data_IF_895473991022
#
_entry.id   IF_895473991022
#
_cell.length_a   1.000
_cell.length_b   1.000
_cell.length_c   1.000
_cell.angle_alpha   90.00
_cell.angle_beta   90.00
_cell.angle_gamma   90.00
#
_symmetry.space_group_name_H-M   'P 1'
#
loop_
_entity.id
_entity.type
_entity.pdbx_description
1 polymer ?
#
# COMPACT_ATOMS: atom_id res chain seq x y z
N UNK A 1 26.32 -14.32 -5.68
CA UNK A 1 25.14 -15.12 -4.57
C UNK A 1 24.06 -14.67 -5.42
N UNK A 2 22.99 -15.13 -6.00
CA UNK A 2 21.81 -14.33 -6.87
C UNK A 2 20.58 -14.40 -5.33
N UNK A 3 20.40 -12.95 -4.93
CA UNK A 3 19.77 -12.79 -3.92
C UNK A 3 18.15 -13.12 -4.01
N UNK A 4 18.11 -14.82 -3.65
CA UNK A 4 16.17 -15.32 -3.63
C UNK A 4 15.46 -14.00 -2.73
N UNK A 5 15.31 -12.89 -3.13
CA UNK A 5 14.67 -12.59 -2.19
C UNK A 5 12.86 -12.70 -3.08
N UNK A 6 12.11 -13.57 -3.23
CA UNK A 6 10.91 -13.79 -3.75
C UNK A 6 10.34 -12.47 -4.19
N UNK A 7 10.19 -12.68 -5.03
CA UNK A 7 9.43 -10.77 -5.36
C UNK A 7 8.25 -11.23 -5.25
N UNK A 8 7.93 -10.12 -3.89
CA UNK A 8 6.34 -9.79 -3.44
C UNK A 8 5.67 -9.38 -4.76
N UNK A 9 4.48 -10.40 -4.56
CA UNK A 9 3.51 -10.73 -5.86
C UNK A 9 3.81 -9.12 -6.68
N UNK A 10 4.24 -9.35 -8.08
CA UNK A 10 4.28 -8.45 -8.92
C UNK A 10 2.89 -7.88 -9.63
N UNK A 11 2.07 -8.12 -9.27
CA UNK A 11 0.42 -8.02 -9.80
C UNK A 11 0.39 -6.97 -9.22
N UNK A 12 0.72 -7.36 -7.42
CA UNK A 12 -0.04 -6.12 -6.60
C UNK A 12 1.01 -5.09 -7.10
N UNK A 13 2.13 -5.64 -6.83
CA UNK A 13 2.93 -4.16 -6.92
C UNK A 13 2.48 -3.17 -8.02
N UNK A 14 2.68 -3.53 -9.48
CA UNK A 14 1.96 -2.91 -10.23
C UNK A 14 0.75 -2.26 -10.41
N UNK A 15 -0.20 -3.07 -9.22
CA UNK A 15 -1.62 -2.80 -9.22
C UNK A 15 -1.56 -1.25 -8.46
N UNK A 16 -0.78 -1.41 -7.18
CA UNK A 16 -0.52 -0.46 -6.07
C UNK A 16 -0.17 0.53 -6.49
N UNK A 17 1.14 0.71 -7.69
CA UNK A 17 1.42 1.60 -8.29
C UNK A 17 0.58 2.68 -9.43
N UNK A 18 -0.86 2.09 -9.67
CA UNK A 18 -1.46 2.46 -10.41
C UNK A 18 -2.80 3.29 -9.48
N UNK A 19 -2.35 2.79 -8.56
CA UNK A 19 -3.66 3.93 -7.37
C UNK A 19 -2.72 5.02 -6.47
N UNK A 20 -1.72 5.03 -7.24
CA UNK A 20 -0.67 6.37 -6.52
C UNK A 20 -1.11 7.64 -6.77
N UNK A 21 -1.50 8.39 -5.80
CA UNK A 21 -2.33 9.45 -5.65
C UNK A 21 -4.20 9.56 -5.18
N UNK A 22 -4.34 8.01 -5.19
CA UNK A 22 -5.72 8.12 -4.48
C UNK A 22 -5.88 7.98 -3.20
N UNK A 23 -6.59 8.31 -2.94
CA UNK A 23 -7.27 7.71 -1.35
C UNK A 23 -7.60 6.15 -1.50
N UNK A 24 -7.12 5.45 -0.72
CA UNK A 24 -7.15 3.84 -0.14
C UNK A 24 -7.46 3.66 1.29
N UNK A 25 -7.90 2.35 1.42
CA UNK A 25 -8.15 1.79 2.69
C UNK A 25 -7.40 0.46 2.28
N UNK A 26 -6.66 0.31 3.42
CA UNK A 26 -5.69 -0.79 3.77
C UNK A 26 -6.02 -1.84 5.05
N UNK A 27 -5.92 -3.01 4.83
CA UNK A 27 -6.06 -3.75 5.93
C UNK A 27 -4.83 -4.41 5.83
N UNK A 28 -3.94 -4.01 7.59
CA UNK A 28 -3.25 -5.04 7.50
C UNK A 28 -3.18 -6.03 8.60
N UNK A 29 -2.84 -7.27 9.17
CA UNK A 29 -3.03 -7.84 10.13
C UNK A 29 -3.48 -7.62 11.05
N UNK A 30 -3.04 -6.50 12.19
CA UNK A 30 -3.83 -5.60 12.72
C UNK A 30 -4.72 -4.53 13.07
N UNK A 31 -4.47 -3.71 12.14
CA UNK A 31 -5.09 -2.65 11.92
C UNK A 31 -5.94 -1.97 10.58
N UNK A 32 -6.91 -1.72 10.26
CA UNK A 32 -7.19 -0.73 9.12
C UNK A 32 -6.79 0.93 9.09
N UNK A 33 -6.21 1.28 8.04
CA UNK A 33 -5.99 2.21 7.42
C UNK A 33 -6.07 2.92 6.25
N UNK A 34 -6.74 4.95 6.41
CA UNK A 34 -6.76 5.13 5.27
C UNK A 34 -6.01 6.29 5.00
N UNK A 35 -5.96 6.52 3.69
CA UNK A 35 -4.91 7.52 3.31
C UNK A 35 -4.79 7.84 2.04
N UNK A 36 -3.92 8.74 1.42
CA UNK A 36 -3.87 9.08 0.30
C UNK A 36 -2.24 8.13 -0.31
N UNK A 37 -2.52 7.04 -1.04
CA UNK A 37 -1.43 6.42 -1.77
C UNK A 37 -0.11 7.52 -2.13
N UNK A 38 1.01 7.81 -1.39
CA UNK A 38 2.29 8.61 -2.01
C UNK A 38 2.96 7.84 -2.90
N UNK A 39 3.45 6.80 -2.62
CA UNK A 39 4.85 6.27 -3.15
C UNK A 39 4.86 4.70 -3.02
N UNK A 40 5.51 3.88 -3.71
CA UNK A 40 5.06 2.36 -3.62
C UNK A 40 6.39 2.55 -3.53
N UNK A 41 7.77 1.68 -2.70
CA UNK A 41 8.95 0.80 -2.60
C UNK A 41 8.81 -0.01 -3.11
N UNK A 42 9.95 -1.17 -2.99
CA UNK A 42 9.99 -2.42 -3.18
C UNK A 42 9.27 -3.42 -1.88
N UNK A 43 9.42 -2.70 -0.87
CA UNK A 43 8.80 -3.81 0.12
C UNK A 43 8.15 -2.78 1.24
N UNK A 44 7.75 -1.62 1.28
CA UNK A 44 6.70 -0.36 1.72
C UNK A 44 5.75 0.20 0.73
N UNK A 45 4.44 0.35 1.21
CA UNK A 45 3.48 1.36 1.06
C UNK A 45 3.66 2.85 1.92
N UNK A 46 3.69 3.50 1.66
CA UNK A 46 3.64 4.98 2.09
C UNK A 46 2.56 5.81 2.01
N UNK A 47 1.37 5.77 2.98
CA UNK A 47 0.25 6.43 2.84
C UNK A 47 0.38 8.14 3.52
N UNK A 48 -0.23 8.95 3.20
CA UNK A 48 -0.21 10.41 3.91
C UNK A 48 -1.72 9.98 4.84
N UNK A 49 -1.91 10.17 5.86
CA UNK A 49 -2.25 10.52 7.00
C UNK A 49 -2.65 11.92 7.48
N UNK A 50 -2.87 12.37 7.99
CA UNK A 50 -3.29 14.02 8.41
C UNK A 50 -1.75 14.62 8.14
N UNK A 51 -1.39 14.79 6.95
CA UNK A 51 -0.28 14.98 6.41
C UNK A 51 0.94 14.89 7.01
N UNK A 52 0.89 13.68 7.75
CA UNK A 52 2.29 12.83 7.73
C UNK A 52 2.20 11.50 7.44
N UNK A 53 3.42 11.00 6.71
CA UNK A 53 3.51 9.63 5.96
C UNK A 53 3.90 8.54 6.73
N UNK A 54 3.08 7.72 7.12
CA UNK A 54 2.93 6.54 7.42
C UNK A 54 3.28 5.53 6.37
N UNK A 55 4.16 4.42 6.99
CA UNK A 55 4.83 3.41 6.14
C UNK A 55 3.92 2.12 6.49
N UNK A 56 3.71 1.42 5.74
CA UNK A 56 3.15 -0.13 6.13
C UNK A 56 3.80 -0.97 4.88
N UNK A 57 4.90 -1.90 5.72
CA UNK A 57 5.45 -3.25 4.95
C UNK A 57 4.22 -4.07 3.79
N UNK A 58 5.06 -4.17 3.06
CA UNK A 58 3.87 -4.62 1.96
C UNK A 58 3.66 -6.59 2.27
N UNK A 59 4.51 -7.01 3.49
CA UNK A 59 4.01 -8.18 3.66
C UNK A 59 3.09 -8.40 5.18
N UNK A 60 2.51 -7.23 5.53
CA UNK A 60 1.47 -6.84 6.20
C UNK A 60 0.32 -6.93 5.83
N UNK A 61 -0.12 -6.16 4.74
CA UNK A 61 -0.61 -6.00 3.38
C UNK A 61 -1.86 -7.20 3.56
N UNK A 62 -3.34 -7.59 3.55
CA UNK A 62 -4.10 -8.85 3.74
C UNK A 62 -4.98 -8.16 2.03
N UNK A 63 -5.00 -6.55 2.20
CA UNK A 63 -5.81 -6.04 1.13
C UNK A 63 -5.98 -4.46 1.00
N UNK A 64 -5.98 -4.67 -0.03
CA UNK A 64 -6.33 -2.73 -0.68
C UNK A 64 -7.16 -2.65 -1.53
N UNK A 65 -8.06 -1.72 -1.59
CA UNK A 65 -9.48 -0.75 -2.10
C UNK A 65 -9.00 0.29 -2.23
N UNK A 66 -9.07 1.39 -3.30
CA UNK A 66 -9.89 2.86 -3.37
C UNK A 66 -11.09 2.81 -2.05
N UNK A 67 -10.80 4.25 -1.69
CA UNK A 67 -11.83 4.55 -1.02
C UNK A 67 -13.60 4.79 -1.43
N UNK A 68 -14.07 4.23 -1.49
CA UNK A 68 -15.23 4.98 -1.93
C UNK A 68 -16.50 5.65 -1.01
N UNK A 69 -15.88 7.14 -1.66
CA UNK A 69 -16.77 8.09 -1.23
C UNK A 69 -17.98 7.69 -1.70
N UNK A 70 -19.01 7.58 -0.74
CA UNK A 70 -20.34 7.86 -1.00
C UNK A 70 -20.77 9.37 -1.10
N UNK A 71 -20.96 9.60 -2.59
CA UNK A 71 -21.90 10.81 -2.92
C UNK A 71 -22.88 10.66 -2.64
#
# INVERSE_FOLDING_TARGET
MTQIGSRSNPYLYETLNMMIGQAVVVQTEKTMQKGILLSILPDHMILEMNRTPFFIRMEEIVWVTLETTKN
#
